data_IF_139994438653
#
_entry.id   IF_139994438653
#
_cell.length_a   1.000
_cell.length_b   1.000
_cell.length_c   1.000
_cell.angle_alpha   90.00
_cell.angle_beta   90.00
_cell.angle_gamma   90.00
#
_symmetry.space_group_name_H-M   'P 1'
#
loop_
_entity.id
_entity.type
_entity.pdbx_description
1 polymer ?
#
# COMPACT_ATOMS: atom_id res chain seq x y z
N UNK A 1 -54.22 -26.06 25.07
CA UNK A 1 -52.83 -27.11 24.91
C UNK A 1 -51.87 -27.09 23.73
N UNK A 2 -52.59 -27.62 22.97
CA UNK A 2 -51.92 -28.08 21.85
C UNK A 2 -51.50 -26.61 21.08
N UNK A 3 -51.91 -25.74 21.46
CA UNK A 3 -51.43 -24.32 20.48
C UNK A 3 -50.07 -23.56 21.40
N UNK A 4 -49.96 -24.04 22.44
CA UNK A 4 -48.93 -23.63 23.18
C UNK A 4 -47.86 -24.52 23.39
N UNK A 5 -47.75 -25.84 23.27
CA UNK A 5 -47.10 -26.62 22.43
C UNK A 5 -46.31 -26.74 21.07
N UNK A 6 -46.77 -25.96 20.30
CA UNK A 6 -46.07 -25.67 18.84
C UNK A 6 -44.83 -23.99 19.21
N UNK A 7 -45.69 -23.32 20.11
CA UNK A 7 -45.14 -22.22 20.18
C UNK A 7 -43.61 -22.91 21.18
N UNK A 8 -43.54 -23.36 21.89
CA UNK A 8 -42.53 -23.95 22.66
C UNK A 8 -41.81 -25.21 21.56
N UNK A 9 -41.91 -25.43 20.36
CA UNK A 9 -40.85 -25.88 19.78
C UNK A 9 -40.66 -25.18 18.79
N UNK A 10 -40.92 -24.35 18.14
CA UNK A 10 -40.50 -23.17 17.41
C UNK A 10 -39.36 -22.40 18.38
N UNK A 11 -39.66 -21.93 19.61
CA UNK A 11 -38.76 -21.35 20.40
C UNK A 11 -37.23 -22.31 20.60
N UNK A 12 -37.72 -23.64 20.62
CA UNK A 12 -36.85 -24.52 20.70
C UNK A 12 -35.80 -24.25 19.67
N UNK A 13 -36.52 -24.68 18.15
CA UNK A 13 -35.63 -24.54 16.93
C UNK A 13 -34.78 -23.47 16.76
N UNK A 14 -35.34 -22.04 17.60
CA UNK A 14 -34.42 -20.90 17.12
C UNK A 14 -33.31 -20.70 18.11
N UNK A 15 -33.21 -21.51 18.96
CA UNK A 15 -32.05 -21.78 20.02
C UNK A 15 -30.73 -22.62 19.39
N UNK A 16 -31.19 -23.43 18.41
CA UNK A 16 -30.46 -24.41 18.09
C UNK A 16 -29.05 -24.25 17.00
N UNK A 17 -28.99 -23.16 16.68
CA UNK A 17 -28.47 -22.45 15.83
C UNK A 17 -26.73 -21.53 16.05
N UNK A 18 -26.54 -21.71 17.40
CA UNK A 18 -24.91 -21.25 17.25
C UNK A 18 -24.13 -22.01 17.48
N UNK A 19 -23.74 -22.83 16.15
CA UNK A 19 -22.50 -23.31 15.81
C UNK A 19 -21.38 -22.69 15.57
N UNK A 20 -21.05 -22.60 17.19
CA UNK A 20 -19.56 -21.96 16.79
C UNK A 20 -18.48 -22.79 15.66
N UNK A 21 -18.14 -22.39 14.53
CA UNK A 21 -17.43 -22.66 13.43
C UNK A 21 -15.83 -22.64 14.04
N UNK A 22 -15.69 -23.52 14.36
CA UNK A 22 -13.86 -23.62 15.25
C UNK A 22 -13.32 -23.86 14.00
N UNK A 23 -12.84 -22.93 13.28
CA UNK A 23 -11.87 -22.98 12.12
C UNK A 23 -10.10 -23.16 13.04
N UNK A 24 -9.63 -24.59 12.65
CA UNK A 24 -8.63 -25.00 12.74
C UNK A 24 -7.80 -24.28 11.72
N UNK A 25 -6.90 -22.97 12.36
CA UNK A 25 -6.22 -22.53 11.55
C UNK A 25 -4.89 -23.04 11.93
N UNK A 26 -4.26 -23.96 10.64
CA UNK A 26 -3.24 -24.94 10.48
C UNK A 26 -2.12 -23.66 10.95
N UNK A 27 -1.07 -23.51 12.06
CA UNK A 27 0.40 -22.96 12.27
C UNK A 27 1.20 -23.31 11.25
N UNK A 28 0.92 -22.46 10.37
CA UNK A 28 2.00 -22.06 9.29
C UNK A 28 3.48 -21.85 10.21
N UNK A 29 4.56 -22.38 9.63
CA UNK A 29 5.75 -21.74 10.15
C UNK A 29 5.91 -20.38 9.43
N UNK A 30 6.60 -19.19 10.02
CA UNK A 30 6.44 -17.25 9.73
C UNK A 30 7.51 -17.85 8.49
N UNK A 31 7.28 -17.60 7.43
CA UNK A 31 8.09 -16.86 6.34
C UNK A 31 8.60 -15.76 6.36
N UNK A 32 9.68 -15.47 5.86
CA UNK A 32 10.43 -14.65 5.75
C UNK A 32 9.78 -13.84 4.90
N UNK A 33 9.96 -12.13 4.90
CA UNK A 33 9.01 -10.83 4.14
C UNK A 33 10.35 -10.28 4.06
N UNK A 34 10.81 -9.68 2.55
CA UNK A 34 11.38 -8.90 2.35
C UNK A 34 10.96 -7.65 1.47
N UNK A 35 10.97 -6.29 1.75
CA UNK A 35 10.17 -5.36 1.23
C UNK A 35 11.75 -4.23 1.49
N UNK A 36 12.26 -3.90 0.26
CA UNK A 36 13.38 -3.55 -0.62
C UNK A 36 13.16 -2.49 -1.55
N UNK A 37 13.69 -1.38 -1.26
CA UNK A 37 13.65 -0.05 -2.16
C UNK A 37 14.59 1.30 -2.26
N UNK A 38 15.20 1.07 -2.93
CA UNK A 38 16.19 1.87 -4.11
C UNK A 38 15.18 2.94 -5.15
N UNK A 39 15.05 4.34 -3.84
CA UNK A 39 15.20 5.82 -4.66
C UNK A 39 15.47 6.80 -4.78
N UNK A 40 15.15 8.01 -5.19
CA UNK A 40 16.36 8.61 -5.67
C UNK A 40 16.20 9.99 -4.15
N UNK A 41 15.29 9.49 -3.28
CA UNK A 41 15.41 9.52 -1.63
C UNK A 41 16.30 9.10 -0.68
N UNK A 42 16.63 7.67 -1.19
CA UNK A 42 17.69 6.82 -0.39
C UNK A 42 17.19 5.33 -0.54
N UNK A 43 17.54 4.79 0.21
CA UNK A 43 17.56 3.01 0.05
C UNK A 43 17.05 2.60 1.42
N UNK A 44 16.15 1.47 1.49
CA UNK A 44 15.74 0.75 2.61
C UNK A 44 15.69 0.01 2.44
N UNK A 45 15.60 -1.46 3.36
CA UNK A 45 15.28 -3.04 2.96
C UNK A 45 14.02 -2.91 4.73
N UNK A 46 13.33 -3.58 4.94
CA UNK A 46 12.43 -4.27 6.18
C UNK A 46 12.37 -5.72 5.26
N UNK A 47 13.25 -6.59 6.64
CA UNK A 47 12.75 -7.69 6.95
C UNK A 47 12.07 -7.74 8.18
N UNK A 48 11.25 -9.09 8.17
CA UNK A 48 10.14 -9.47 9.11
C UNK A 48 9.68 -10.87 8.68
N UNK A 49 8.86 -11.56 9.87
CA UNK A 49 8.03 -12.36 9.32
C UNK A 49 6.85 -12.54 9.09
N UNK A 50 6.60 -13.53 8.55
CA UNK A 50 4.98 -13.30 8.38
C UNK A 50 4.24 -13.72 9.54
N UNK A 51 2.79 -13.84 10.24
CA UNK A 51 2.31 -13.88 11.69
C UNK A 51 1.26 -14.43 11.19
N UNK A 52 0.71 -14.80 12.13
CA UNK A 52 -0.65 -15.07 12.07
C UNK A 52 -1.68 -14.26 12.26
N UNK A 53 -2.85 -14.41 11.64
CA UNK A 53 -3.89 -13.31 11.41
C UNK A 53 -4.85 -12.85 12.98
N UNK A 54 -4.47 -13.67 14.00
CA UNK A 54 -4.68 -13.37 15.45
C UNK A 54 -3.38 -12.48 16.12
N UNK A 55 -2.42 -12.19 15.73
CA UNK A 55 -1.47 -11.65 15.86
C UNK A 55 -1.31 -9.98 15.39
N UNK A 56 -2.21 -9.08 16.67
CA UNK A 56 -2.50 -7.92 16.44
C UNK A 56 -1.62 -7.00 16.77
N UNK A 57 -0.03 -7.40 16.82
CA UNK A 57 1.17 -6.48 17.01
C UNK A 57 1.62 -6.06 15.76
N UNK A 58 2.49 -5.32 15.50
CA UNK A 58 2.80 -4.06 14.32
C UNK A 58 4.05 -5.90 14.06
N UNK A 59 4.44 -5.56 12.54
CA UNK A 59 5.84 -6.56 12.64
C UNK A 59 6.62 -5.72 12.85
N UNK A 60 7.66 -6.49 13.56
CA UNK A 60 8.90 -6.29 14.06
C UNK A 60 10.13 -6.55 13.03
N UNK A 61 11.27 -5.49 12.68
CA UNK A 61 12.27 -5.68 11.67
C UNK A 61 13.34 -6.60 12.19
N UNK A 62 13.90 -7.65 11.59
CA UNK A 62 14.88 -8.90 11.83
C UNK A 62 16.08 -7.69 11.95
N UNK A 63 16.63 -8.19 13.01
CA UNK A 63 18.33 -7.63 13.13
C UNK A 63 18.77 -8.75 12.03
N UNK A 64 20.12 -8.54 12.15
CA UNK A 64 21.72 -9.65 11.59
C UNK A 64 21.65 -10.27 10.64
N UNK A 65 20.46 -9.73 9.50
CA UNK A 65 21.29 -10.10 8.28
C UNK A 65 21.85 -8.80 7.86
N UNK A 66 22.78 -9.35 6.52
CA UNK A 66 23.79 -8.80 5.62
C UNK A 66 22.80 -7.90 4.30
N UNK A 67 22.77 -7.36 4.61
CA UNK A 67 21.87 -6.59 3.20
C UNK A 67 23.00 -5.89 2.64
N UNK A 68 22.77 -6.03 1.04
CA UNK A 68 23.45 -5.25 0.34
C UNK A 68 22.76 -4.90 -0.67
N UNK A 69 22.95 -3.69 -1.70
CA UNK A 69 22.31 -2.88 -2.62
C UNK A 69 23.55 -2.81 -3.68
N UNK A 70 23.51 -3.11 -4.78
CA UNK A 70 24.49 -3.14 -5.44
C UNK A 70 24.22 -2.62 -7.44
N UNK A 71 25.05 -1.79 -7.65
CA UNK A 71 24.46 -0.93 -8.96
C UNK A 71 26.21 -0.71 -9.74
N UNK A 72 26.03 -0.99 -11.08
CA UNK A 72 27.15 -0.97 -11.48
C UNK A 72 28.53 -1.07 -11.42
N UNK A 73 28.71 -2.25 -10.35
CA UNK A 73 30.29 -2.27 -9.72
C UNK A 73 30.36 -2.00 -8.70
N UNK A 74 29.59 -0.72 -7.91
CA UNK A 74 29.46 -0.59 -6.76
C UNK A 74 28.60 -1.06 -5.92
N UNK A 75 28.86 -1.91 -4.34
CA UNK A 75 28.03 -2.78 -3.64
C UNK A 75 28.25 -1.19 -2.34
N UNK A 76 26.87 -1.32 -1.83
CA UNK A 76 26.41 -0.85 -0.14
C UNK A 76 26.15 -1.48 0.29
N UNK A 77 26.91 -1.69 1.94
CA UNK A 77 26.24 -2.45 2.34
C UNK A 77 24.93 -1.57 3.71
N UNK A 78 23.53 -2.09 3.76
CA UNK A 78 22.68 -1.48 4.50
C UNK A 78 23.57 -1.55 6.65
N UNK A 79 23.04 -0.49 6.55
CA UNK A 79 22.82 -0.56 8.28
C UNK A 79 21.41 -0.61 8.54
N UNK A 80 21.37 -1.67 10.07
CA UNK A 80 20.41 -1.73 10.58
C UNK A 80 20.05 -0.56 11.86
N UNK A 81 18.72 0.13 11.59
CA UNK A 81 18.52 1.01 12.27
C UNK A 81 17.82 0.52 13.68
N UNK A 82 17.60 0.04 14.69
CA UNK A 82 16.78 -0.14 15.99
C UNK A 82 15.54 0.40 16.08
N UNK A 83 15.50 1.79 15.48
CA UNK A 83 14.76 2.60 16.19
C UNK A 83 13.64 2.31 15.08
N UNK A 84 13.60 1.94 13.88
CA UNK A 84 12.86 1.73 12.48
C UNK A 84 12.93 0.49 12.18
N UNK A 85 13.33 -0.44 12.86
CA UNK A 85 13.38 -1.87 11.95
C UNK A 85 14.12 -2.23 10.96
N UNK A 86 14.56 -0.91 9.96
CA UNK A 86 14.92 -0.78 8.83
C UNK A 86 16.08 -1.25 9.08
N UNK A 87 16.69 -1.90 7.31
CA UNK A 87 18.06 -1.72 6.80
C UNK A 87 18.32 -0.41 5.86
N UNK A 88 19.48 0.44 5.97
CA UNK A 88 19.06 1.80 5.12
C UNK A 88 20.58 2.17 4.99
N UNK A 89 20.71 2.99 4.08
CA UNK A 89 21.91 3.58 3.35
C UNK A 89 21.42 4.90 2.60
N UNK A 90 22.12 6.03 2.51
CA UNK A 90 22.16 6.87 1.97
C UNK A 90 22.33 6.95 0.46
N UNK A 91 22.25 5.57 0.09
CA UNK A 91 22.49 5.96 -1.87
C UNK A 91 21.10 5.82 -1.94
N UNK A 92 20.99 6.98 -3.49
CA UNK A 92 20.09 7.18 -3.96
C UNK A 92 20.30 6.69 -5.13
N UNK A 93 19.06 6.33 -5.65
CA UNK A 93 19.08 5.29 -6.97
C UNK A 93 18.43 6.93 -7.72
N UNK A 94 19.31 6.49 -9.01
CA UNK A 94 19.38 7.56 -10.61
C UNK A 94 18.57 6.10 -11.56
N UNK A 95 17.96 6.99 -12.43
CA UNK A 95 17.15 6.59 -13.56
C UNK A 95 17.88 5.91 -14.54
N UNK A 96 17.48 5.03 -14.84
CA UNK A 96 18.43 4.41 -16.03
C UNK A 96 19.26 2.61 -15.53
N UNK A 97 19.32 2.77 -14.01
CA UNK A 97 20.16 1.87 -13.56
C UNK A 97 19.21 1.36 -13.27
N UNK A 98 20.30 -0.49 -12.93
CA UNK A 98 19.40 -1.30 -12.13
C UNK A 98 19.99 -1.54 -11.05
N UNK A 99 19.33 -1.77 -10.44
CA UNK A 99 19.72 -2.41 -9.22
C UNK A 99 19.56 -3.78 -8.76
N UNK A 100 20.41 -4.52 -7.84
CA UNK A 100 20.37 -5.36 -7.68
C UNK A 100 20.63 -5.83 -5.83
N UNK A 101 19.20 -6.73 -4.86
CA UNK A 101 19.52 -6.42 -3.53
C UNK A 101 20.23 -7.82 -3.26
N UNK A 102 21.10 -8.35 -2.63
CA UNK A 102 21.20 -9.27 -1.80
C UNK A 102 21.23 -9.25 -0.48
N UNK A 103 20.37 -10.53 0.25
CA UNK A 103 20.01 -10.84 1.73
C UNK A 103 20.42 -11.98 2.20
N UNK A 104 21.25 -11.81 2.91
CA UNK A 104 22.10 -13.36 3.49
C UNK A 104 21.31 -13.03 5.00
N UNK A 105 20.60 -14.49 5.46
CA UNK A 105 20.20 -14.13 7.04
C UNK A 105 19.85 -15.58 7.39
N UNK A 106 20.80 -15.84 8.34
CA UNK A 106 20.34 -17.42 9.17
C UNK A 106 20.74 -18.64 8.32
N UNK A 107 21.63 -18.41 7.13
CA UNK A 107 22.21 -19.32 6.24
C UNK A 107 21.64 -18.96 5.32
N UNK A 108 20.32 -18.58 4.82
CA UNK A 108 19.67 -18.52 4.00
C UNK A 108 20.02 -16.99 2.80
N UNK A 109 19.89 -17.44 1.52
CA UNK A 109 20.57 -16.47 0.65
C UNK A 109 19.19 -15.81 -0.38
N UNK A 110 19.16 -14.70 -0.59
CA UNK A 110 17.92 -14.59 -1.54
C UNK A 110 18.62 -13.06 -2.35
N UNK A 111 17.79 -13.41 -3.19
CA UNK A 111 18.55 -11.65 -4.54
C UNK A 111 16.91 -11.59 -5.11
N UNK A 112 17.12 -9.74 -5.79
CA UNK A 112 16.42 -9.70 -6.54
C UNK A 112 17.00 -8.44 -7.33
N UNK A 113 16.15 -8.12 -8.78
CA UNK A 113 16.80 -7.24 -9.18
C UNK A 113 15.54 -5.89 -9.79
N UNK A 114 15.41 -4.74 -10.10
CA UNK A 114 14.78 -3.68 -10.36
C UNK A 114 15.90 -2.97 -11.42
N UNK A 115 14.58 -2.28 -11.97
CA UNK A 115 15.23 -1.36 -13.06
C UNK A 115 14.76 0.05 -12.78
N UNK A 116 15.16 1.23 -12.20
CA UNK A 116 14.81 2.19 -12.41
C UNK A 116 14.39 3.31 -13.42
N UNK A 117 13.12 3.47 -13.29
CA UNK A 117 13.12 4.21 -14.69
C UNK A 117 12.80 5.31 -14.57
N UNK A 118 12.47 6.45 -15.37
CA UNK A 118 12.56 8.03 -15.45
C UNK A 118 11.57 8.10 -14.90
N UNK A 119 11.24 9.26 -13.72
CA UNK A 119 10.09 10.44 -12.59
C UNK A 119 8.88 10.11 -14.01
N UNK A 120 7.95 10.03 -13.56
CA UNK A 120 6.12 11.02 -14.04
C UNK A 120 6.07 12.24 -13.49
N UNK A 121 6.46 13.43 -14.83
CA UNK A 121 6.39 14.51 -13.78
C UNK A 121 5.02 14.92 -13.48
N UNK A 122 4.45 15.57 -12.53
CA UNK A 122 2.84 15.91 -12.45
C UNK A 122 2.59 17.10 -13.28
N UNK A 123 1.62 17.13 -13.83
CA UNK A 123 0.64 18.38 -14.60
C UNK A 123 -0.26 18.32 -13.57
N UNK A 124 -0.94 18.00 -12.68
CA UNK A 124 -1.58 18.59 -12.08
C UNK A 124 -1.89 17.30 -10.99
N UNK A 125 -2.46 17.91 -9.82
CA UNK A 125 -2.82 16.95 -8.53
C UNK A 125 -3.93 17.60 -7.62
N UNK A 126 -5.17 17.49 -7.90
CA UNK A 126 -6.11 18.00 -6.79
C UNK A 126 -7.46 17.17 -6.39
N UNK A 127 -8.26 17.57 -5.52
CA UNK A 127 -9.29 16.94 -4.77
C UNK A 127 -10.59 17.59 -5.60
N UNK A 128 -11.49 16.30 -6.40
CA UNK A 128 -12.64 16.86 -7.26
C UNK A 128 -13.50 16.34 -6.57
N UNK A 129 -15.11 17.07 -6.96
CA UNK A 129 -16.61 16.28 -6.49
C UNK A 129 -16.47 15.96 -7.94
N UNK A 130 -16.63 14.51 -7.75
CA UNK A 130 -17.21 14.05 -9.35
C UNK A 130 -18.86 12.93 -9.15
N UNK A 131 -19.56 13.13 -10.08
CA UNK A 131 -20.66 12.45 -9.95
C UNK A 131 -20.26 11.10 -10.69
N UNK A 132 -20.12 10.13 -9.34
CA UNK A 132 -20.24 8.45 -9.74
C UNK A 132 -21.26 7.47 -9.02
N UNK A 133 -21.65 6.74 -10.63
CA UNK A 133 -22.53 5.70 -9.29
C UNK A 133 -23.99 6.85 -8.78
N UNK A 134 -24.30 7.62 -9.51
CA UNK A 134 -25.22 8.58 -8.78
C UNK A 134 -24.69 8.97 -7.35
N UNK A 135 -24.10 8.81 -7.03
CA UNK A 135 -23.12 9.88 -5.70
C UNK A 135 -22.33 10.74 -6.10
N UNK A 136 -22.14 12.05 -5.34
CA UNK A 136 -21.13 12.79 -5.77
C UNK A 136 -20.32 12.28 -4.43
N UNK A 137 -18.79 11.95 -5.23
CA UNK A 137 -17.62 11.12 -5.03
C UNK A 137 -16.58 11.98 -4.43
N UNK A 138 -15.99 12.41 -3.60
CA UNK A 138 -14.71 13.15 -3.58
C UNK A 138 -13.35 12.44 -4.14
N UNK A 139 -12.92 12.63 -5.28
CA UNK A 139 -11.73 12.28 -6.21
C UNK A 139 -10.63 13.07 -5.72
N UNK A 140 -9.59 12.69 -5.48
CA UNK A 140 -7.95 13.00 -5.91
C UNK A 140 -7.59 12.56 -7.49
N UNK A 141 -7.89 13.59 -8.41
CA UNK A 141 -7.23 13.44 -9.75
C UNK A 141 -5.68 13.63 -9.83
N UNK A 142 -5.32 12.96 -10.72
CA UNK A 142 -4.08 13.12 -10.95
C UNK A 142 -4.00 12.81 -12.44
N UNK A 143 -2.47 13.75 -13.18
CA UNK A 143 -1.78 14.08 -14.43
C UNK A 143 -0.61 14.02 -14.26
N UNK A 144 0.03 13.05 -14.97
CA UNK A 144 1.58 13.74 -15.16
C UNK A 144 1.94 13.29 -16.32
N UNK A 145 3.22 13.50 -17.19
CA UNK A 145 3.71 13.26 -18.21
C UNK A 145 3.90 11.47 -17.97
N UNK A 146 3.61 11.03 -19.37
CA UNK A 146 4.21 9.47 -19.20
C UNK A 146 5.71 9.80 -20.17
N UNK A 147 6.64 9.09 -18.98
CA UNK A 147 8.22 9.15 -19.43
C UNK A 147 8.81 8.59 -20.57
N UNK A 148 7.92 7.56 -20.79
CA UNK A 148 8.28 6.67 -22.40
C UNK A 148 7.04 6.03 -23.31
N UNK A 149 6.12 7.01 -23.51
CA UNK A 149 4.54 6.43 -24.51
C UNK A 149 4.78 5.60 -24.75
N UNK A 150 6.23 4.90 -25.52
CA UNK A 150 6.04 3.87 -26.45
C UNK A 150 6.15 2.75 -25.79
N UNK A 151 6.02 2.73 -24.81
CA UNK A 151 6.41 1.17 -23.74
C UNK A 151 5.27 0.98 -22.71
N UNK A 152 4.78 0.37 -22.55
CA UNK A 152 3.89 0.36 -21.35
C UNK A 152 4.44 0.76 -19.53
N UNK A 153 4.56 1.30 -19.11
CA UNK A 153 4.75 2.33 -18.10
C UNK A 153 3.40 1.34 -16.65
N UNK A 154 4.46 1.15 -15.65
CA UNK A 154 3.65 0.66 -14.38
C UNK A 154 3.66 2.16 -13.51
N UNK A 155 3.30 2.40 -12.55
CA UNK A 155 2.85 2.67 -11.40
C UNK A 155 2.07 2.45 -10.41
N UNK A 156 2.85 3.49 -9.03
CA UNK A 156 2.64 3.25 -7.84
C UNK A 156 2.27 4.15 -7.19
N UNK A 157 0.79 4.87 -7.34
CA UNK A 157 0.52 6.19 -6.18
C UNK A 157 0.25 5.46 -4.71
N UNK A 158 0.71 6.82 -3.68
CA UNK A 158 0.21 6.24 -2.54
C UNK A 158 -0.06 8.31 -1.74
N UNK A 159 -1.01 8.06 -1.75
CA UNK A 159 -1.71 9.03 -0.58
C UNK A 159 -1.75 8.49 0.50
N UNK A 160 -0.78 9.66 1.39
CA UNK A 160 -0.26 9.33 2.90
C UNK A 160 -1.05 10.58 3.97
N UNK A 161 -1.78 10.39 4.85
CA UNK A 161 -2.85 11.49 5.51
C UNK A 161 -2.09 11.69 7.37
N UNK A 162 -2.30 12.78 7.44
CA UNK A 162 -1.58 12.80 9.20
C UNK A 162 -2.93 13.90 9.14
N UNK A 163 -3.10 13.19 9.98
CA UNK A 163 -4.55 14.11 10.61
C UNK A 163 -4.72 13.84 12.07
N UNK A 164 -5.84 15.13 13.03
CA UNK A 164 -5.79 14.39 14.24
C UNK A 164 -7.12 13.77 14.64
N UNK A 165 -6.78 12.68 15.48
CA UNK A 165 -8.23 11.04 15.28
C UNK A 165 -9.38 12.47 16.36
N UNK A 166 -10.49 12.19 15.49
CA UNK A 166 -11.53 13.39 15.76
C UNK A 166 -12.10 13.07 17.34
N UNK A 167 -12.01 11.93 17.99
CA UNK A 167 -12.26 11.44 19.13
C UNK A 167 -11.36 11.47 20.20
N UNK A 168 -10.03 11.66 19.67
CA UNK A 168 -8.52 11.96 20.42
C UNK A 168 -7.80 12.77 20.05
N UNK A 169 -8.28 13.79 20.33
CA UNK A 169 -7.36 15.22 19.35
C UNK A 169 -6.17 15.20 19.89
N UNK A 170 -5.50 14.75 21.54
CA UNK A 170 -4.20 14.74 21.16
C UNK A 170 -3.22 13.85 20.58
N UNK A 171 -3.89 13.08 19.49
CA UNK A 171 -3.22 11.77 18.79
C UNK A 171 -3.04 12.54 17.25
N UNK A 172 -2.24 12.80 16.96
CA UNK A 172 -1.60 13.39 15.21
C UNK A 172 -1.20 11.54 14.94
N UNK A 173 -1.69 11.18 13.87
CA UNK A 173 -2.01 9.41 13.35
C UNK A 173 -0.99 10.23 11.45
N UNK A 174 -0.33 9.27 11.35
CA UNK A 174 0.20 9.32 10.01
C UNK A 174 -0.32 7.33 9.48
N UNK A 175 -0.98 7.65 8.46
CA UNK A 175 -1.39 6.44 7.66
C UNK A 175 -1.34 7.06 5.95
N UNK A 176 -1.25 5.57 5.60
CA UNK A 176 -1.50 5.59 3.91
C UNK A 176 -2.96 5.17 3.58
N UNK A 177 -3.35 6.53 3.37
CA UNK A 177 -5.14 6.62 3.08
C UNK A 177 -5.43 5.86 1.76
N UNK A 178 -5.04 6.01 0.93
CA UNK A 178 -4.94 5.23 -0.15
C UNK A 178 -4.04 4.47 -0.92
N UNK A 179 -4.07 3.82 -1.86
CA UNK A 179 -2.62 3.59 -2.45
C UNK A 179 -2.91 2.27 -3.38
N UNK A 180 -2.69 2.50 -4.89
CA UNK A 180 -3.15 0.88 -5.57
C UNK A 180 -1.77 1.59 -6.56
N UNK A 181 -1.75 0.46 -7.04
CA UNK A 181 -0.79 0.17 -8.66
C UNK A 181 -1.79 0.24 -9.94
N UNK A 182 -1.31 0.60 -10.60
CA UNK A 182 -1.98 1.04 -12.61
C UNK A 182 -0.56 0.96 -13.20
N UNK A 183 -1.11 0.28 -14.59
CA UNK A 183 -0.61 1.13 -15.49
C UNK A 183 -1.20 2.40 -16.76
N UNK A 184 -0.72 2.41 -18.14
CA UNK A 184 -0.95 3.70 -18.46
C UNK A 184 -2.06 3.14 -19.63
N UNK A 185 -2.65 1.65 -19.94
CA UNK A 185 -3.66 1.63 -20.57
C UNK A 185 -4.80 2.10 -20.57
N UNK A 186 -4.88 2.64 -21.52
CA UNK A 186 -6.45 3.91 -21.41
C UNK A 186 -6.06 5.27 -21.32
N UNK A 187 -5.13 5.51 -20.53
CA UNK A 187 -4.55 6.98 -20.69
C UNK A 187 -4.17 7.45 -22.22
N UNK A 188 -4.47 8.84 -22.17
CA UNK A 188 -3.95 9.89 -23.29
C UNK A 188 -2.85 9.68 -23.66
N UNK A 189 -2.39 9.66 -25.03
CA UNK A 189 -0.83 9.76 -25.80
C UNK A 189 -0.10 10.80 -25.13
N UNK A 190 0.66 10.21 -24.21
CA UNK A 190 2.12 10.71 -23.98
C UNK A 190 1.52 11.30 -22.10
N UNK A 191 0.33 10.99 -21.81
CA UNK A 191 -0.31 11.31 -20.66
C UNK A 191 -0.15 9.95 -19.46
N UNK A 192 -0.07 10.63 -18.45
CA UNK A 192 -0.81 9.03 -17.14
C UNK A 192 -1.78 10.20 -15.85
N UNK A 193 -2.83 9.37 -16.37
CA UNK A 193 -4.20 10.02 -15.72
C UNK A 193 -4.52 8.92 -14.61
N UNK A 194 -4.92 9.03 -13.68
CA UNK A 194 -5.54 8.22 -11.99
C UNK A 194 -6.65 9.09 -11.69
N UNK A 195 -8.02 8.64 -11.51
CA UNK A 195 -9.37 8.77 -10.43
C UNK A 195 -8.74 8.02 -9.06
N UNK A 196 -8.33 8.83 -8.17
CA UNK A 196 -8.41 8.13 -6.75
C UNK A 196 -9.73 8.54 -5.64
N UNK A 197 -10.60 7.46 -5.87
CA UNK A 197 -11.71 7.42 -5.38
C UNK A 197 -10.95 7.50 -3.60
N UNK A 198 -11.82 8.66 -2.83
CA UNK A 198 -11.51 9.10 -1.87
C UNK A 198 -12.78 8.14 -0.73
N UNK A 199 -13.90 9.14 -0.99
CA UNK A 199 -14.91 9.21 -0.02
C UNK A 199 -15.99 9.29 -0.90
N UNK A 200 -17.96 8.67 -0.66
CA UNK A 200 -18.31 9.81 -1.10
C UNK A 200 -18.84 10.93 -0.12
N UNK A 201 -19.90 11.52 -0.64
CA UNK A 201 -20.46 12.62 0.14
C UNK A 201 -21.27 12.43 1.41
N UNK A 202 -22.39 11.14 0.72
CA UNK A 202 -23.03 10.47 2.28
C UNK A 202 -22.12 10.03 3.51
N UNK A 203 -21.11 9.56 2.95
CA UNK A 203 -20.19 9.26 3.96
C UNK A 203 -19.47 10.20 5.28
N UNK A 204 -19.38 10.87 4.17
CA UNK A 204 -18.72 12.19 5.02
C UNK A 204 -19.92 13.17 5.92
N UNK A 205 -21.05 12.89 5.87
CA UNK A 205 -22.18 13.85 5.83
C UNK A 205 -22.46 12.81 7.46
N UNK A 206 -22.34 11.38 7.35
CA UNK A 206 -22.91 10.43 8.40
C UNK A 206 -21.66 10.74 9.81
N UNK A 207 -21.58 10.79 10.99
CA UNK A 207 -21.13 10.63 12.02
C UNK A 207 -20.57 9.73 12.23
N UNK A 208 -20.17 8.57 11.20
CA UNK A 208 -19.98 7.15 11.33
C UNK A 208 -18.45 6.87 12.19
N UNK A 209 -18.51 6.62 13.30
CA UNK A 209 -17.49 6.75 14.52
C UNK A 209 -16.60 5.47 14.03
N UNK A 210 -17.16 4.28 12.79
CA UNK A 210 -16.32 3.46 12.33
C UNK A 210 -16.15 3.06 11.41
N UNK A 211 -15.66 4.18 10.55
CA UNK A 211 -15.28 4.51 9.27
C UNK A 211 -14.40 5.90 9.55
N UNK A 212 -13.74 6.35 10.53
CA UNK A 212 -13.17 7.88 10.28
C UNK A 212 -11.74 7.09 9.48
N UNK A 213 -11.21 5.75 9.29
CA UNK A 213 -9.91 5.74 8.79
C UNK A 213 -9.87 5.91 7.16
N UNK A 214 -11.70 5.94 6.75
CA UNK A 214 -12.03 6.01 5.32
C UNK A 214 -12.58 7.82 5.03
N UNK A 215 -12.64 8.59 5.76
CA UNK A 215 -13.16 9.74 5.91
C UNK A 215 -11.84 10.64 5.79
N UNK A 216 -11.91 11.64 5.36
CA UNK A 216 -10.79 13.54 5.04
C UNK A 216 -11.54 13.94 5.95
N UNK A 217 -11.16 14.66 7.00
CA UNK A 217 -12.02 15.57 7.61
C UNK A 217 -11.36 17.09 7.37
N UNK A 218 -11.79 18.17 7.75
CA UNK A 218 -11.31 19.66 7.62
C UNK A 218 -9.60 19.51 8.48
N UNK A 219 -9.01 20.36 7.78
CA UNK A 219 -7.42 20.22 8.48
C UNK A 219 -6.50 18.86 8.14
N UNK A 220 -7.12 17.93 7.49
CA UNK A 220 -6.31 16.84 7.60
C UNK A 220 -5.00 16.72 6.40
N UNK A 221 -4.18 16.87 6.18
CA UNK A 221 -2.71 17.20 5.57
C UNK A 221 -2.29 15.49 4.34
N UNK A 222 -2.94 15.94 3.11
CA UNK A 222 -2.91 14.97 2.25
C UNK A 222 -1.20 14.99 1.52
N UNK A 223 -0.27 14.31 1.98
CA UNK A 223 0.75 13.96 0.57
C UNK A 223 0.41 13.12 0.01
N UNK A 224 1.26 13.33 -1.37
CA UNK A 224 0.70 11.89 -2.62
C UNK A 224 2.43 11.92 -3.34
N UNK A 225 2.64 10.43 -3.19
CA UNK A 225 3.99 10.26 -4.16
C UNK A 225 3.56 9.63 -5.54
N UNK A 226 4.02 9.54 -6.73
CA UNK A 226 3.77 8.57 -7.87
C UNK A 226 5.13 8.34 -7.80
N UNK A 227 5.15 6.90 -7.89
CA UNK A 227 6.56 6.09 -8.14
C UNK A 227 6.24 5.37 -9.32
N UNK A 228 7.31 5.76 -10.71
CA UNK A 228 7.39 4.64 -11.88
C UNK A 228 8.24 3.13 -10.94
N UNK A 229 7.22 2.11 -11.48
CA UNK A 229 7.63 0.94 -10.98
C UNK A 229 8.17 -0.07 -12.06
N UNK A 230 9.26 -1.21 -12.03
CA UNK A 230 9.20 -2.30 -12.92
C UNK A 230 7.54 -3.08 -12.95
N UNK A 231 7.74 -4.04 -14.06
CA UNK A 231 6.41 -4.94 -14.18
C UNK A 231 6.41 -6.31 -13.06
N UNK A 232 7.60 -6.45 -12.32
CA UNK A 232 7.66 -7.35 -11.15
C UNK A 232 7.39 -6.69 -9.62
N UNK A 233 7.14 -5.76 -9.31
CA UNK A 233 7.00 -4.89 -8.63
C UNK A 233 5.71 -4.65 -8.96
N UNK A 234 4.83 -4.33 -10.17
CA UNK A 234 3.74 -4.22 -9.91
C UNK A 234 2.76 -5.53 -9.83
N UNK A 235 3.62 -6.50 -10.11
CA UNK A 235 3.00 -7.73 -10.37
C UNK A 235 2.35 -8.41 -9.14
N UNK A 236 3.48 -7.94 -8.31
CA UNK A 236 3.66 -8.10 -6.28
C UNK A 236 2.50 -7.79 -6.15
N UNK A 237 2.74 -6.12 -6.29
CA UNK A 237 1.46 -5.17 -5.34
C UNK A 237 0.26 -5.24 -6.00
N UNK A 238 -0.11 -6.02 -6.84
CA UNK A 238 -1.38 -5.75 -7.73
C UNK A 238 -1.67 -7.51 -7.20
N UNK A 239 -0.81 -8.77 -6.80
CA UNK A 239 -1.57 -9.83 -6.32
C UNK A 239 -1.66 -9.94 -4.50
N UNK A 240 -0.82 -9.02 -4.25
CA UNK A 240 -0.99 -8.29 -2.56
C UNK A 240 -2.55 -7.50 -2.72
N UNK A 241 -2.80 -6.57 -3.65
CA UNK A 241 -4.43 -6.10 -3.74
C UNK A 241 -5.47 -6.90 -3.90
N UNK A 242 -4.82 -7.89 -4.42
CA UNK A 242 -6.00 -8.58 -4.82
C UNK A 242 -6.01 -10.61 -4.18
N UNK A 243 -4.94 -10.68 -3.78
CA UNK A 243 -4.32 -11.85 -2.90
C UNK A 243 -5.46 -12.20 -1.64
N UNK A 244 -5.36 -10.49 -0.88
CA UNK A 244 -6.80 -9.90 0.27
C UNK A 244 -7.93 -10.85 0.07
N UNK A 245 -8.16 -11.07 -1.65
CA UNK A 245 -10.31 -11.22 -1.56
C UNK A 245 -9.78 -12.56 -2.09
N UNK A 246 -8.85 -13.41 -2.07
CA UNK A 246 -8.95 -15.20 -2.59
C UNK A 246 -7.91 -15.46 -2.03
N UNK A 247 -7.32 -15.14 -0.78
CA UNK A 247 -6.44 -16.12 -0.16
C UNK A 247 -4.97 -16.62 -1.01
N UNK A 248 -4.70 -15.91 -2.34
CA UNK A 248 -3.48 -16.25 -2.60
C UNK A 248 -2.30 -15.58 -2.03
N UNK A 249 -1.49 -16.27 -1.89
CA UNK A 249 0.00 -15.49 -1.62
C UNK A 249 0.34 -14.71 -3.04
N UNK A 250 0.81 -13.58 -2.75
CA UNK A 250 1.60 -12.53 -3.73
C UNK A 250 2.63 -13.34 -3.97
N UNK A 251 3.05 -13.16 -5.44
CA UNK A 251 3.97 -13.32 -6.64
C UNK A 251 4.66 -11.95 -6.52
N UNK A 252 6.15 -12.56 -5.19
CA UNK A 252 7.28 -11.81 -5.39
C UNK A 252 7.95 -12.12 -6.52
N UNK A 253 8.72 -11.09 -6.26
CA UNK A 253 10.06 -10.94 -7.43
C UNK A 253 11.43 -10.87 -6.76
N UNK A 254 11.77 -11.98 -5.70
CA UNK A 254 12.48 -12.63 -4.69
C UNK A 254 13.01 -14.19 -4.90
N UNK A 255 14.03 -14.14 -5.47
CA UNK A 255 15.02 -15.38 -5.76
C UNK A 255 15.47 -15.95 -4.80
N UNK A 256 15.61 -17.45 -4.26
CA UNK A 256 16.47 -17.96 -3.35
C UNK A 256 15.09 -18.70 -2.50
N UNK A 257 15.53 -18.84 -1.63
CA UNK A 257 15.06 -19.68 -0.46
C UNK A 257 13.52 -19.43 -0.44
N UNK A 258 12.60 -19.75 -0.04
CA UNK A 258 11.16 -19.27 -0.14
C UNK A 258 10.80 -17.92 1.22
N UNK A 259 10.54 -16.95 0.06
CA UNK A 259 9.75 -15.32 0.85
C UNK A 259 8.90 -15.12 0.18
N UNK A 260 8.43 -13.91 0.98
CA UNK A 260 7.46 -13.35 0.46
C UNK A 260 7.89 -11.49 0.56
N UNK A 261 7.22 -10.57 -0.51
CA UNK A 261 7.67 -9.67 -0.60
C UNK A 261 8.34 -9.21 -1.85
N UNK A 262 9.39 -8.21 -2.22
CA UNK A 262 9.53 -7.00 -3.19
C UNK A 262 10.92 -6.85 -3.30
N UNK A 263 11.43 -6.43 -4.62
CA UNK A 263 12.31 -5.31 -4.40
C UNK A 263 12.31 -4.57 -5.57
N UNK A 264 12.38 -3.34 -5.39
CA UNK A 264 12.07 -2.35 -6.24
C UNK A 264 13.15 -0.95 -6.33
N UNK A 265 13.09 -0.53 -7.70
CA UNK A 265 13.93 0.67 -7.94
C UNK A 265 12.97 1.74 -8.26
N UNK A 266 12.72 2.70 -7.86
CA UNK A 266 11.47 3.66 -8.01
C UNK A 266 11.78 5.21 -8.43
N UNK A 267 11.98 5.85 -9.33
CA UNK A 267 12.27 7.36 -8.87
C UNK A 267 10.48 7.44 -8.21
N UNK A 268 10.96 8.64 -7.76
CA UNK A 268 9.07 9.44 -6.94
C UNK A 268 8.91 10.61 -6.94
N UNK A 269 7.67 10.91 -7.46
CA UNK A 269 7.23 12.08 -7.96
C UNK A 269 6.11 12.38 -6.54
N UNK A 270 6.65 13.64 -6.35
CA UNK A 270 5.49 14.29 -5.59
C UNK A 270 4.70 15.40 -5.82
N UNK A 271 3.50 15.27 -4.97
CA UNK A 271 2.27 16.43 -5.38
C UNK A 271 2.91 17.45 -4.25
N UNK A 272 2.56 18.78 -4.39
CA UNK A 272 2.05 20.06 -3.25
C UNK A 272 1.24 19.25 -1.79
N UNK A 273 1.97 19.59 -0.83
CA UNK A 273 1.44 18.81 0.17
C UNK A 273 -0.38 19.85 0.42
N UNK A 274 -0.78 19.30 -0.04
CA UNK A 274 -2.70 19.58 0.63
C UNK A 274 -3.34 19.39 1.63
N UNK A 275 -3.41 20.77 2.21
CA UNK A 275 -4.58 20.42 3.49
C UNK A 275 -5.95 21.08 3.42
N UNK A 276 -6.37 19.89 3.75
CA UNK A 276 -7.82 19.28 3.28
C UNK A 276 -8.93 20.57 3.76
N UNK A 277 -9.86 20.95 2.91
CA UNK A 277 -11.12 21.82 3.18
C UNK A 277 -12.05 21.32 2.03
N UNK A 278 -13.28 21.89 2.85
CA UNK A 278 -14.59 21.40 1.63
C UNK A 278 -14.48 22.08 1.06
N UNK A 279 -14.03 23.76 1.21
CA UNK A 279 -14.61 24.89 0.64
C UNK A 279 -13.54 24.73 -0.62
N UNK A 280 -12.37 24.25 -0.55
CA UNK A 280 -11.86 24.51 -1.95
C UNK A 280 -11.98 23.66 -2.65
N UNK A 281 -12.79 22.76 -2.22
CA UNK A 281 -12.90 21.28 -3.45
C UNK A 281 -13.82 21.55 -4.52
N UNK A 282 -13.47 21.74 -5.60
CA UNK A 282 -14.75 22.26 -6.68
C UNK A 282 -15.27 21.14 -7.23
N UNK A 283 -16.55 21.29 -7.52
CA UNK A 283 -17.33 20.06 -8.71
C UNK A 283 -15.97 19.91 -10.26
N UNK A 284 -16.11 18.99 -10.40
CA UNK A 284 -15.67 18.14 -12.06
C UNK A 284 -16.17 18.77 -12.93
N UNK A 285 -15.68 19.68 -14.21
CA UNK A 285 -16.63 20.52 -15.09
C UNK A 285 -17.20 19.37 -16.16
#
# INVERSE_FOLDING_TARGET
MRKYLYIIICIAALAACKREIDFDFREVEPILTIEGRVTDEGTEVLLTRSRSVYDAAKPKGLPGAQVIVSADGLQEHLTYDEATGFYRSPLKGQPGTTYRLTVDLEGHHYEATSFMYPPAPLLSAEFLWQPINQERTLVYELWATDPQPDVRNHYWYRLDRTYHHPHFAEKTTHDAYRWNVFDDRGCPPGRVFRDVMCMSEKVATEDDKDNWDKILYEGDTITMRLMVIDQPTFDYLRSLSTGQRNGANPIGNIKGDPCLGYFMAASVTHADTIVFRYADVRDAK
#
